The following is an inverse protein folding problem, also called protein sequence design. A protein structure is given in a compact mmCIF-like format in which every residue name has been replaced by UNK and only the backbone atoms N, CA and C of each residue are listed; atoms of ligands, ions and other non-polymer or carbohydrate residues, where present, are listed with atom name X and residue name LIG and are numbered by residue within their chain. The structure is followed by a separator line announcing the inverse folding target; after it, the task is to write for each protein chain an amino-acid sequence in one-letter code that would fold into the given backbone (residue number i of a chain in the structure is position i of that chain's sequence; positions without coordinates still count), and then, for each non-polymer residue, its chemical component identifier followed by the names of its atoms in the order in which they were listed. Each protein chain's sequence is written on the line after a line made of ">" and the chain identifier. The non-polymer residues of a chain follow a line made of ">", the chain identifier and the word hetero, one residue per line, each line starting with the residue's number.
data_IF_427193006870
#
_entry.id   IF_427193006870
#
_cell.length_a   1.000
_cell.length_b   1.000
_cell.length_c   1.000
_cell.angle_alpha   90.00
_cell.angle_beta   90.00
_cell.angle_gamma   90.00
#
_symmetry.space_group_name_H-M   'P 1'
#
loop_
_entity.id
_entity.type
_entity.pdbx_description
1 polymer ?
#
# COMPACT_ATOMS: atom_id res chain seq x y z
N UNK A 1 -1.64 15.56 -1.18
CA UNK A 1 -1.11 14.76 -2.89
C UNK A 1 -0.07 14.06 -2.26
N UNK A 2 0.24 12.71 -2.42
CA UNK A 2 1.18 11.95 -2.33
C UNK A 2 1.72 11.61 -4.05
N UNK A 3 2.96 12.19 -4.18
CA UNK A 3 3.35 11.71 -5.87
C UNK A 3 4.89 10.13 -5.73
N UNK A 4 4.81 9.62 -6.63
CA UNK A 4 5.60 8.09 -6.44
C UNK A 4 6.44 9.22 -7.26
N UNK A 5 7.90 9.46 -7.11
CA UNK A 5 8.76 9.52 -8.19
C UNK A 5 9.53 9.05 -8.68
N UNK A 6 9.91 8.68 -10.08
CA UNK A 6 10.74 7.87 -10.42
C UNK A 6 12.12 8.48 -10.99
N UNK A 7 13.24 8.51 -10.23
CA UNK A 7 14.38 9.09 -10.30
C UNK A 7 15.36 8.31 -11.12
N UNK A 8 15.57 8.41 -12.66
CA UNK A 8 17.35 7.84 -12.93
C UNK A 8 18.41 8.90 -12.72
N UNK A 9 18.90 8.53 -11.51
CA UNK A 9 20.21 9.08 -11.00
C UNK A 9 21.26 8.10 -11.34
N UNK A 10 22.10 8.84 -11.95
CA UNK A 10 23.72 8.15 -12.83
C UNK A 10 24.34 8.50 -11.49
N UNK A 11 24.31 7.15 -10.97
CA UNK A 11 25.63 6.95 -9.92
C UNK A 11 26.26 5.64 -10.55
N UNK A 12 27.93 6.06 -10.32
CA UNK A 12 28.72 5.12 -11.12
C UNK A 12 29.03 4.04 -10.04
N UNK A 13 28.71 3.13 -11.10
CA UNK A 13 28.30 1.36 -10.67
C UNK A 13 29.45 0.30 -9.95
N UNK A 14 29.08 0.53 -8.80
CA UNK A 14 30.39 -0.90 -8.17
C UNK A 14 29.18 -2.46 -8.69
N UNK A 15 29.99 -2.98 -9.32
CA UNK A 15 29.58 -4.31 -9.74
C UNK A 15 28.72 -5.02 -8.46
N UNK A 16 27.34 -5.01 -8.71
CA UNK A 16 26.84 -6.21 -7.99
C UNK A 16 26.38 -7.42 -8.59
N UNK A 17 27.05 -8.62 -8.06
CA UNK A 17 26.41 -9.91 -8.75
C UNK A 17 25.10 -10.26 -8.20
N UNK A 18 24.27 -10.43 -9.13
CA UNK A 18 23.41 -10.90 -9.00
C UNK A 18 22.76 -12.22 -8.54
N UNK A 19 22.40 -12.35 -7.04
CA UNK A 19 21.61 -13.07 -6.40
C UNK A 19 20.20 -13.87 -7.12
N UNK A 20 20.50 -14.44 -7.49
CA UNK A 20 18.43 -15.11 -8.03
C UNK A 20 17.71 -15.31 -6.96
N UNK A 21 16.38 -15.00 -6.76
CA UNK A 21 15.90 -15.86 -5.74
C UNK A 21 16.08 -17.65 -5.83
N UNK A 22 16.15 -18.30 -4.77
CA UNK A 22 15.51 -19.36 -5.08
C UNK A 22 14.53 -20.50 -5.64
N UNK A 23 14.91 -21.37 -7.18
CA UNK A 23 13.78 -21.12 -6.92
C UNK A 23 12.51 -22.48 -6.05
N UNK A 24 11.36 -22.42 -5.48
CA UNK A 24 10.79 -23.38 -5.37
C UNK A 24 9.68 -23.11 -6.02
N UNK A 25 9.97 -24.37 -7.25
CA UNK A 25 8.42 -24.74 -8.05
C UNK A 25 8.61 -26.38 -7.54
N UNK A 26 7.43 -26.44 -7.31
CA UNK A 26 7.33 -28.19 -6.74
C UNK A 26 5.56 -27.77 -7.78
N UNK A 27 5.46 -28.55 -9.00
CA UNK A 27 4.25 -28.60 -9.33
C UNK A 27 3.50 -29.81 -8.39
N UNK A 28 2.51 -28.97 -7.79
CA UNK A 28 1.55 -29.78 -7.44
C UNK A 28 -0.57 -29.34 -7.85
N UNK A 29 -1.32 -30.47 -7.34
CA UNK A 29 -2.77 -30.43 -7.80
C UNK A 29 -3.32 -28.85 -7.32
N UNK A 30 -4.41 -27.75 -8.20
CA UNK A 30 -5.19 -27.15 -7.48
C UNK A 30 -5.14 -27.07 -6.08
N UNK A 31 -4.14 -25.85 -5.44
CA UNK A 31 -4.48 -25.60 -3.78
C UNK A 31 -4.52 -24.07 -4.09
N UNK A 32 -5.57 -24.15 -3.56
CA UNK A 32 -6.27 -22.60 -3.17
C UNK A 32 -5.13 -22.09 -2.54
N UNK A 33 -4.66 -20.89 -3.06
CA UNK A 33 -4.08 -19.84 -2.64
C UNK A 33 -4.29 -19.39 -1.17
N UNK A 34 -3.07 -20.10 -0.85
CA UNK A 34 -2.98 -19.73 1.01
C UNK A 34 -2.19 -18.44 1.49
N UNK A 35 -3.03 -18.55 2.66
CA UNK A 35 -2.24 -16.75 3.10
C UNK A 35 -1.27 -17.26 4.64
N UNK A 36 -0.23 -16.97 4.61
CA UNK A 36 0.20 -16.84 6.33
C UNK A 36 0.47 -16.07 6.78
N UNK A 37 1.02 -16.23 8.09
CA UNK A 37 1.30 -15.03 8.85
C UNK A 37 3.04 -14.98 9.00
N UNK A 38 3.01 -13.93 8.94
CA UNK A 38 4.64 -13.40 9.28
C UNK A 38 5.25 -13.77 10.54
N UNK A 39 4.53 -13.89 11.35
CA UNK A 39 5.09 -14.73 13.10
C UNK A 39 5.08 -16.38 12.75
N UNK A 40 4.25 -16.46 11.77
CA UNK A 40 4.45 -18.31 11.70
C UNK A 40 4.35 -18.98 12.85
N UNK A 41 3.18 -18.40 13.69
CA UNK A 41 2.81 -19.47 14.96
C UNK A 41 1.21 -20.03 14.69
N UNK A 42 0.74 -19.21 13.75
CA UNK A 42 -0.37 -20.11 13.26
C UNK A 42 -0.85 -20.87 11.56
N UNK A 43 -1.55 -21.51 11.57
CA UNK A 43 -1.84 -22.34 10.43
C UNK A 43 -2.12 -21.19 9.52
N UNK A 44 -1.88 -21.31 7.87
CA UNK A 44 -2.24 -21.15 6.64
C UNK A 44 -3.69 -20.74 6.43
N UNK A 45 -4.23 -19.60 6.00
CA UNK A 45 -5.84 -19.69 5.98
C UNK A 45 -6.22 -19.43 4.37
N UNK A 46 -7.70 -19.15 4.13
CA UNK A 46 -8.04 -19.09 2.64
C UNK A 46 -8.22 -17.17 2.65
N UNK A 47 -8.24 -16.84 1.84
CA UNK A 47 -8.42 -15.28 1.41
C UNK A 47 -9.39 -14.49 2.19
N UNK A 48 -10.62 -15.69 2.40
CA UNK A 48 -11.61 -14.73 2.75
C UNK A 48 -11.48 -14.40 4.53
N UNK A 49 -10.86 -15.63 4.73
CA UNK A 49 -10.77 -15.68 5.97
C UNK A 49 -9.28 -14.50 6.74
N UNK A 50 -8.57 -13.91 5.83
CA UNK A 50 -7.51 -12.98 5.97
C UNK A 50 -7.99 -11.92 5.81
N UNK A 51 -8.99 -11.80 4.66
CA UNK A 51 -9.54 -10.40 4.72
C UNK A 51 -10.18 -9.93 5.54
N UNK A 52 -11.08 -11.10 6.37
CA UNK A 52 -12.27 -10.83 7.44
C UNK A 52 -11.73 -10.62 9.08
N UNK A 53 -10.52 -11.52 9.06
CA UNK A 53 -9.82 -11.42 10.16
C UNK A 53 -9.03 -10.19 10.09
N UNK A 54 -8.32 -9.78 8.77
CA UNK A 54 -7.34 -8.32 8.70
C UNK A 54 -5.83 -8.63 9.25
N UNK A 55 -6.37 -9.75 10.52
CA UNK A 55 -5.00 -9.73 11.25
C UNK A 55 -4.72 -11.20 11.66
N UNK A 56 -3.80 -11.75 11.78
CA UNK A 56 -3.89 -13.00 12.12
C UNK A 56 -3.80 -13.50 14.08
N UNK A 57 -4.04 -14.55 13.87
CA UNK A 57 -4.25 -14.37 16.17
C UNK A 57 -2.90 -14.47 16.70
N UNK A 58 -1.63 -15.07 15.66
CA UNK A 58 -0.61 -14.57 16.38
C UNK A 58 0.11 -12.66 16.30
N UNK A 59 -0.88 -12.17 15.78
CA UNK A 59 -1.06 -10.95 15.30
C UNK A 59 0.25 -10.47 14.41
N UNK A 60 0.54 -11.44 13.75
CA UNK A 60 1.53 -11.09 12.45
C UNK A 60 0.71 -11.01 11.26
N UNK A 61 1.14 -10.11 10.07
CA UNK A 61 0.51 -9.73 8.94
C UNK A 61 0.58 -11.02 8.08
N UNK A 62 -1.00 -10.99 7.33
CA UNK A 62 -1.04 -11.82 6.10
C UNK A 62 -0.36 -11.86 5.24
N UNK A 63 0.63 -12.24 4.44
CA UNK A 63 1.61 -12.61 3.35
C UNK A 63 1.18 -13.82 2.35
N UNK A 64 0.67 -13.94 0.87
CA UNK A 64 0.54 -14.73 0.24
C UNK A 64 1.50 -16.26 -0.03
N UNK A 65 1.51 -16.83 0.24
CA UNK A 65 2.27 -18.60 0.47
C UNK A 65 2.77 -18.26 -0.61
N UNK A 66 2.39 -18.37 -1.93
CA UNK A 66 3.21 -18.43 -3.16
C UNK A 66 2.79 -16.71 -3.80
N UNK A 67 4.22 -16.05 -4.56
CA UNK A 67 4.51 -15.52 -5.28
C UNK A 67 4.53 -15.93 -7.13
N UNK A 68 3.27 -16.24 -7.45
CA UNK A 68 3.43 -16.42 -9.21
C UNK A 68 4.18 -15.08 -9.54
N UNK A 69 5.11 -15.60 -10.85
CA UNK A 69 5.63 -14.57 -11.43
C UNK A 69 4.42 -14.82 -12.79
N UNK A 70 4.76 -13.48 -13.11
CA UNK A 70 3.82 -13.15 -14.77
C UNK A 70 4.51 -13.74 -15.73
N UNK A 71 4.02 -14.65 -16.45
CA UNK A 71 4.90 -15.15 -17.44
C UNK A 71 5.41 -13.72 -18.83
N UNK A 72 6.59 -14.16 -19.09
CA UNK A 72 7.51 -13.88 -19.99
C UNK A 72 6.64 -13.00 -21.28
N UNK A 73 5.79 -13.02 -21.63
CA UNK A 73 4.48 -12.46 -22.72
C UNK A 73 3.93 -11.62 -22.19
N UNK A 74 4.04 -11.59 -21.15
CA UNK A 74 2.86 -10.18 -20.40
C UNK A 74 3.73 -8.97 -20.24
N UNK A 75 5.48 -9.49 -19.80
CA UNK A 75 6.51 -8.60 -19.64
C UNK A 75 6.64 -8.02 -20.96
N UNK A 76 6.72 -9.01 -22.16
CA UNK A 76 7.00 -8.77 -23.74
C UNK A 76 6.06 -7.69 -24.44
N UNK A 77 4.63 -7.58 -23.54
CA UNK A 77 3.37 -6.99 -24.11
C UNK A 77 3.05 -5.84 -23.16
N UNK A 78 3.41 -5.70 -22.04
CA UNK A 78 2.74 -4.81 -20.71
C UNK A 78 2.85 -3.60 -21.68
N UNK A 79 3.24 -2.93 -22.25
CA UNK A 79 3.50 -1.63 -23.38
C UNK A 79 2.42 -1.51 -23.93
N UNK A 80 1.64 -2.27 -24.76
CA UNK A 80 0.55 -2.53 -25.26
C UNK A 80 -0.96 -2.29 -24.58
N UNK A 81 -0.68 -2.80 -23.28
CA UNK A 81 -1.63 -3.13 -22.11
C UNK A 81 -2.44 -1.90 -21.62
N UNK A 82 -3.57 -1.86 -21.47
CA UNK A 82 -4.13 -0.68 -20.71
C UNK A 82 -3.52 -0.60 -19.12
N UNK A 83 -4.34 0.52 -18.13
CA UNK A 83 -4.14 0.20 -16.88
C UNK A 83 -4.78 -0.87 -16.10
N UNK A 84 -6.04 -0.91 -16.40
CA UNK A 84 -7.26 -1.94 -16.03
C UNK A 84 -6.68 -3.73 -16.64
N UNK A 85 -5.76 -3.68 -17.90
CA UNK A 85 -5.40 -4.69 -18.65
C UNK A 85 -4.60 -5.58 -17.27
N UNK A 86 -2.86 -4.39 -17.23
CA UNK A 86 -2.05 -4.66 -16.19
C UNK A 86 -2.78 -5.28 -15.08
N UNK A 87 -3.73 -4.60 -14.58
CA UNK A 87 -4.06 -4.42 -13.04
C UNK A 87 -4.86 -5.91 -12.88
N UNK A 88 -5.89 -6.40 -13.87
CA UNK A 88 -5.95 -7.58 -13.96
C UNK A 88 -5.34 -8.91 -13.93
N UNK A 89 -4.18 -8.86 -15.13
CA UNK A 89 -3.22 -10.26 -14.99
C UNK A 89 -2.23 -9.84 -13.92
N UNK A 90 -2.42 -8.77 -13.19
CA UNK A 90 -1.77 -9.08 -11.69
C UNK A 90 -2.79 -9.33 -10.44
N UNK A 91 -3.91 -8.97 -11.10
CA UNK A 91 -5.11 -9.15 -9.81
C UNK A 91 -5.18 -10.72 -9.79
N UNK A 92 -5.21 -11.31 -11.06
CA UNK A 92 -5.68 -12.69 -11.23
C UNK A 92 -4.38 -13.65 -10.48
N UNK A 93 -3.22 -13.16 -10.98
CA UNK A 93 -2.36 -13.93 -10.10
C UNK A 93 -1.92 -14.48 -8.56
N UNK A 94 -3.01 -13.30 -7.88
CA UNK A 94 -3.15 -13.33 -6.44
C UNK A 94 -4.59 -13.67 -6.17
N UNK A 95 -5.63 -13.56 -6.97
CA UNK A 95 -6.88 -13.74 -6.34
C UNK A 95 -7.71 -14.61 -6.93
N UNK A 96 -7.03 -14.93 -8.59
CA UNK A 96 -7.82 -16.26 -9.70
C UNK A 96 -7.63 -17.38 -9.52
N UNK A 97 -7.40 -17.74 -8.03
CA UNK A 97 -7.66 -18.88 -7.62
C UNK A 97 -9.04 -19.13 -6.55
N UNK A 98 -8.98 -18.13 -6.24
CA UNK A 98 -10.48 -17.36 -5.24
C UNK A 98 -11.78 -16.87 -5.92
N UNK A 99 -11.71 -16.24 -6.59
CA UNK A 99 -12.41 -15.48 -7.39
C UNK A 99 -12.68 -15.99 -8.43
N UNK A 100 -13.78 -15.46 -9.39
CA UNK A 100 -13.98 -15.82 -10.86
C UNK A 100 -13.50 -15.01 -11.67
N UNK A 101 -13.00 -15.05 -12.69
CA UNK A 101 -12.19 -14.03 -13.23
C UNK A 101 -13.32 -12.54 -13.78
N UNK A 102 -14.18 -12.93 -14.46
CA UNK A 102 -15.40 -12.18 -14.53
C UNK A 102 -15.76 -10.78 -13.72
N UNK A 103 -15.66 -11.58 -12.37
CA UNK A 103 -15.81 -10.56 -11.28
C UNK A 103 -14.73 -10.22 -10.86
N UNK A 104 -13.62 -10.68 -10.65
CA UNK A 104 -11.90 -10.05 -10.73
C UNK A 104 -12.04 -8.89 -11.86
N UNK A 105 -12.61 -9.18 -13.16
CA UNK A 105 -12.52 -7.79 -13.44
C UNK A 105 -12.88 -6.91 -13.76
N UNK A 106 -14.37 -7.02 -13.21
CA UNK A 106 -15.72 -5.96 -12.55
C UNK A 106 -15.08 -4.78 -11.36
N UNK A 107 -14.09 -5.83 -10.38
CA UNK A 107 -13.60 -4.80 -9.55
C UNK A 107 -12.10 -4.13 -9.49
N UNK A 108 -11.65 -4.68 -10.40
CA UNK A 108 -10.51 -3.96 -10.91
C UNK A 108 -10.82 -2.97 -11.93
N UNK A 109 -11.61 -2.78 -12.93
CA UNK A 109 -12.56 -2.25 -13.86
C UNK A 109 -12.73 -1.18 -13.07
N UNK A 110 -13.83 -0.75 -11.66
CA UNK A 110 -14.65 -0.27 -11.12
C UNK A 110 -13.50 0.57 -10.33
N UNK A 111 -12.59 -0.16 -9.93
CA UNK A 111 -11.50 0.36 -8.76
C UNK A 111 -11.00 1.45 -9.41
N UNK A 112 -10.12 1.23 -10.34
CA UNK A 112 -9.25 1.68 -11.75
C UNK A 112 -10.03 2.57 -12.47
N UNK A 113 -11.10 3.50 -12.25
CA UNK A 113 -11.93 4.44 -12.91
C UNK A 113 -11.31 5.79 -13.16
N UNK A 114 -10.24 6.21 -12.41
CA UNK A 114 -9.26 7.15 -12.98
C UNK A 114 -8.18 7.24 -13.75
N UNK A 115 -7.54 8.59 -14.44
CA UNK A 115 -6.22 8.30 -14.47
C UNK A 115 -4.94 8.39 -13.14
N UNK A 116 -3.82 7.99 -13.71
CA UNK A 116 -2.50 7.52 -13.05
C UNK A 116 -1.64 7.95 -14.16
N UNK A 117 -1.24 9.25 -14.03
CA UNK A 117 -0.42 9.30 -15.49
C UNK A 117 0.95 9.53 -14.97
N UNK A 118 1.64 9.29 -15.44
CA UNK A 118 3.11 9.34 -15.28
C UNK A 118 3.78 10.69 -16.02
N UNK A 119 4.17 11.92 -15.34
CA UNK A 119 4.12 13.47 -15.70
C UNK A 119 5.90 13.31 -15.89
N UNK A 120 6.94 14.09 -17.00
CA UNK A 120 8.41 14.41 -16.79
C UNK A 120 7.98 15.52 -15.96
N UNK A 121 9.05 16.03 -14.72
CA UNK A 121 8.79 16.69 -13.73
C UNK A 121 10.40 17.23 -13.92
N UNK A 122 11.36 16.65 -14.57
CA UNK A 122 12.76 17.35 -14.56
C UNK A 122 13.22 16.24 -15.60
N UNK A 123 14.26 16.57 -16.24
CA UNK A 123 15.25 15.98 -17.33
C UNK A 123 15.09 14.62 -17.15
N UNK A 124 15.22 13.96 -15.63
CA UNK A 124 15.72 12.74 -15.37
C UNK A 124 14.37 12.10 -14.20
N UNK A 125 13.44 13.06 -14.03
CA UNK A 125 12.90 12.59 -12.80
C UNK A 125 11.44 12.62 -13.06
N UNK A 126 10.81 11.68 -13.11
CA UNK A 126 9.18 11.55 -13.09
C UNK A 126 8.11 11.28 -12.13
N UNK A 127 7.06 11.96 -12.30
CA UNK A 127 6.16 11.71 -11.17
C UNK A 127 5.08 10.41 -11.41
N UNK A 128 5.02 9.39 -11.08
CA UNK A 128 4.01 8.59 -10.82
C UNK A 128 2.51 9.53 -9.97
N UNK A 129 1.67 10.39 -11.31
CA UNK A 129 1.03 10.51 -9.87
C UNK A 129 -0.56 9.75 -9.64
N UNK A 130 -0.91 9.94 -8.18
CA UNK A 130 -1.55 8.66 -7.66
C UNK A 130 -2.69 8.98 -6.80
N UNK A 131 -3.15 10.80 -7.40
CA UNK A 131 -4.28 11.31 -6.71
C UNK A 131 -5.21 12.13 -7.09
N UNK A 132 -5.58 11.22 -8.38
CA UNK A 132 -6.60 11.62 -9.12
C UNK A 132 -7.90 10.92 -9.00
N UNK A 133 -7.73 9.89 -8.51
CA UNK A 133 -8.79 8.86 -7.20
C UNK A 133 -9.99 10.02 -6.59
N UNK A 134 -10.91 9.51 -5.84
CA UNK A 134 -12.24 10.40 -5.29
C UNK A 134 -11.68 11.19 -4.26
N UNK A 135 -10.44 10.66 -3.31
CA UNK A 135 -10.27 11.35 -2.02
C UNK A 135 -8.66 11.99 -2.34
N UNK A 136 -8.13 11.87 -4.00
CA UNK A 136 -6.80 12.60 -3.89
C UNK A 136 -5.57 12.17 -3.50
N UNK A 137 -5.93 10.42 -2.70
CA UNK A 137 -4.61 10.02 -2.22
C UNK A 137 -4.37 9.07 -2.50
N UNK A 138 -3.25 8.20 -3.11
CA UNK A 138 -2.71 6.51 -3.46
C UNK A 138 -4.02 5.70 -2.45
N UNK A 139 -4.24 6.19 -1.59
CA UNK A 139 -5.17 5.07 -0.55
C UNK A 139 -6.47 4.66 -1.09
N UNK A 140 -7.05 5.96 -2.30
CA UNK A 140 -8.23 5.32 -3.34
C UNK A 140 -7.87 3.40 -3.87
N UNK A 141 -6.66 3.45 -4.79
CA UNK A 141 -6.54 2.17 -4.89
C UNK A 141 -6.57 1.40 -4.14
N UNK A 142 -6.36 1.08 -2.67
CA UNK A 142 -6.18 0.40 -2.04
C UNK A 142 -7.86 -0.14 -1.55
N UNK A 143 -8.29 0.66 -1.08
CA UNK A 143 -9.58 1.14 -0.67
C UNK A 143 -10.92 0.34 -0.97
N UNK A 144 -10.79 1.47 -2.36
CA UNK A 144 -11.65 1.22 -3.58
C UNK A 144 -11.77 -0.93 -3.95
N UNK A 145 -10.90 -1.36 -4.30
CA UNK A 145 -10.35 -2.44 -4.27
C UNK A 145 -10.81 -3.67 -3.23
N UNK A 146 -10.57 -3.37 -2.12
CA UNK A 146 -10.84 -3.98 -0.83
C UNK A 146 -12.21 -3.77 -0.53
N UNK A 147 -12.96 -2.74 -0.67
CA UNK A 147 -14.27 -2.48 -0.93
C UNK A 147 -15.14 -3.64 -1.34
N UNK A 148 -14.77 -3.60 -2.86
CA UNK A 148 -15.76 -4.37 -3.83
C UNK A 148 -15.43 -5.91 -3.76
N UNK A 149 -13.88 -6.10 -3.46
CA UNK A 149 -13.67 -7.36 -2.76
C UNK A 149 -14.27 -8.09 -1.38
N UNK A 150 -14.52 -7.21 -0.36
CA UNK A 150 -15.20 -7.42 0.53
C UNK A 150 -16.76 -7.90 0.37
N UNK A 151 -17.42 -6.78 0.07
CA UNK A 151 -18.57 -6.92 -0.86
C UNK A 151 -18.60 -8.47 -1.19
N UNK A 152 -17.95 -8.93 -2.16
CA UNK A 152 -17.97 -10.13 -2.63
C UNK A 152 -17.88 -11.64 -2.17
N UNK A 153 -17.02 -10.92 -0.95
CA UNK A 153 -16.41 -12.23 -0.31
C UNK A 153 -17.20 -12.41 1.09
N UNK A 154 -18.27 -11.48 1.71
CA UNK A 154 -19.05 -11.46 2.68
C UNK A 154 -19.98 -11.87 2.21
N UNK A 155 -20.33 -13.10 2.98
CA UNK A 155 -21.04 -14.61 2.78
C UNK A 155 -22.23 -14.43 3.44
N UNK A 156 -22.39 -13.13 4.26
CA UNK A 156 -23.41 -13.05 5.06
C UNK A 156 -23.61 -12.16 6.57
N UNK A 157 -24.28 -11.59 6.92
CA UNK A 157 -24.37 -10.86 7.89
C UNK A 157 -23.44 -9.64 8.16
N UNK A 158 -23.64 -8.80 8.95
CA UNK A 158 -22.80 -7.42 8.74
C UNK A 158 -21.81 -7.20 9.12
N UNK A 159 -20.63 -7.13 8.64
CA UNK A 159 -19.53 -6.83 8.30
C UNK A 159 -18.94 -5.40 8.95
N UNK A 160 -18.29 -5.29 10.29
CA UNK A 160 -18.05 -3.79 10.75
C UNK A 160 -17.22 -3.66 10.60
N UNK A 161 -16.37 -2.43 9.77
CA UNK A 161 -14.96 -2.18 9.69
C UNK A 161 -14.64 -1.17 10.35
N UNK A 162 -13.52 -1.43 11.10
CA UNK A 162 -13.56 -0.18 12.10
C UNK A 162 -11.79 0.28 11.61
N UNK A 163 -11.44 1.46 11.11
CA UNK A 163 -10.40 2.19 11.24
C UNK A 163 -9.90 3.57 11.62
N UNK A 164 -8.98 3.44 12.50
CA UNK A 164 -8.45 4.87 13.23
C UNK A 164 -7.44 5.45 11.76
N UNK A 165 -7.77 6.99 12.18
CA UNK A 165 -7.51 7.54 10.68
C UNK A 165 -6.33 9.28 11.18
N UNK A 166 -5.96 9.62 10.62
CA UNK A 166 -5.08 10.75 10.62
C UNK A 166 -5.46 11.98 8.97
N UNK A 167 -6.27 10.98 8.58
CA UNK A 167 -6.65 11.95 7.64
C UNK A 167 -6.93 11.26 6.03
N UNK A 168 -6.37 10.78 5.12
CA UNK A 168 -6.41 10.60 4.05
C UNK A 168 -7.12 8.55 3.69
N UNK A 169 -6.43 7.76 4.95
CA UNK A 169 -7.33 6.90 5.31
C UNK A 169 -8.46 6.62 5.31
N UNK A 170 -8.95 7.31 6.18
CA UNK A 170 -10.22 7.70 6.52
C UNK A 170 -11.26 8.10 5.38
N UNK A 171 -10.74 8.90 4.42
CA UNK A 171 -11.31 9.62 3.44
C UNK A 171 -11.44 8.25 2.81
N UNK A 172 -10.57 7.41 2.01
CA UNK A 172 -10.21 6.86 0.70
C UNK A 172 -10.58 5.47 1.31
N UNK A 173 -11.40 5.15 3.03
CA UNK A 173 -11.71 4.08 3.21
C UNK A 173 -13.45 4.24 3.11
N UNK A 174 -13.99 5.80 3.74
CA UNK A 174 -15.50 6.22 3.31
C UNK A 174 -15.80 6.03 2.08
N UNK A 175 -14.82 6.50 1.12
CA UNK A 175 -15.54 6.24 -0.37
C UNK A 175 -15.92 5.27 -1.11
N UNK A 176 -14.63 4.47 -0.28
CA UNK A 176 -13.80 2.90 -0.96
C UNK A 176 -15.14 1.70 -0.79
N UNK A 177 -15.97 2.27 0.75
CA UNK A 177 -17.06 1.36 1.31
C UNK A 177 -18.09 1.54 1.19
N UNK A 178 -18.42 3.01 0.42
CA UNK A 178 -19.75 3.65 0.60
C UNK A 178 -20.91 2.82 -0.42
N UNK A 179 -21.47 2.90 0.25
CA UNK A 179 -22.68 1.87 -0.45
C UNK A 179 -22.61 -0.01 -0.44
N UNK A 180 -21.64 -0.06 0.13
CA UNK A 180 -21.48 -1.62 -0.10
C UNK A 180 -22.24 -2.65 0.93
N UNK A 181 -23.24 -3.23 0.09
CA UNK A 181 -24.00 -4.04 1.02
C UNK A 181 -23.28 -5.15 2.15
N UNK A 182 -23.98 -5.33 3.31
CA UNK A 182 -23.64 -6.28 4.32
C UNK A 182 -22.81 -5.30 5.12
N UNK A 183 -21.69 -4.17 4.88
CA UNK A 183 -20.83 -3.50 5.57
C UNK A 183 -20.96 -2.07 6.47
N UNK A 184 -20.71 -2.08 7.25
CA UNK A 184 -20.59 -1.09 7.97
C UNK A 184 -19.25 -0.59 8.32
N UNK A 185 -19.27 0.55 8.17
CA UNK A 185 -17.82 1.24 8.02
C UNK A 185 -18.13 2.49 9.59
N UNK A 186 -17.04 2.15 10.36
CA UNK A 186 -16.58 2.97 11.55
C UNK A 186 -15.64 3.42 11.29
N UNK A 187 -15.35 4.95 11.42
CA UNK A 187 -14.42 5.63 10.99
C UNK A 187 -14.22 6.76 12.65
N UNK A 188 -12.79 6.23 13.30
CA UNK A 188 -12.15 7.34 14.35
C UNK A 188 -11.02 7.66 14.19
N UNK A 189 -11.04 9.29 13.90
CA UNK A 189 -10.52 10.18 13.77
C UNK A 189 -10.50 11.82 14.67
N UNK A 190 -9.01 12.41 15.54
CA UNK A 190 -9.03 13.33 16.47
C UNK A 190 -9.76 14.40 15.84
N UNK A 191 -10.21 15.29 17.02
CA UNK A 191 -10.91 16.55 16.88
C UNK A 191 -9.85 17.30 16.22
N UNK A 192 -10.09 18.03 15.17
CA UNK A 192 -9.56 19.25 14.88
C UNK A 192 -7.89 18.89 14.46
N UNK A 193 -7.92 17.76 14.22
CA UNK A 193 -6.32 17.30 13.87
C UNK A 193 -6.07 16.48 12.62
N UNK A 194 -7.46 16.89 11.71
CA UNK A 194 -7.46 16.10 10.25
C UNK A 194 -8.15 18.27 9.43
N UNK A 195 -7.24 18.04 8.13
CA UNK A 195 -7.70 19.12 7.26
C UNK A 195 -9.54 19.17 6.91
N UNK A 196 -10.19 20.23 7.06
CA UNK A 196 -11.47 20.38 6.85
C UNK A 196 -11.80 19.63 5.53
N UNK A 197 -11.28 19.61 4.60
CA UNK A 197 -11.40 18.57 3.07
C UNK A 197 -11.10 17.32 3.29
N UNK A 198 -10.45 16.41 4.57
CA UNK A 198 -10.46 15.61 4.93
C UNK A 198 -11.49 14.87 5.47
N UNK A 199 -12.07 16.04 6.55
CA UNK A 199 -13.59 15.95 7.41
C UNK A 199 -14.30 15.63 6.76
N UNK A 200 -14.59 16.28 5.47
CA UNK A 200 -15.84 16.99 4.98
C UNK A 200 -16.19 15.23 3.87
N UNK A 201 -14.89 14.62 3.70
CA UNK A 201 -14.61 13.27 2.77
C UNK A 201 -15.38 12.08 3.36
N UNK A 202 -15.16 12.08 4.98
CA UNK A 202 -15.73 11.08 5.82
C UNK A 202 -16.89 11.77 6.54
N UNK A 203 -17.46 12.86 6.34
CA UNK A 203 -18.90 12.96 7.02
C UNK A 203 -19.91 13.46 6.28
N UNK A 204 -19.69 13.81 4.98
CA UNK A 204 -20.66 14.13 4.13
C UNK A 204 -21.21 12.71 3.64
N UNK A 205 -20.52 11.41 3.50
CA UNK A 205 -21.38 10.55 2.64
C UNK A 205 -22.85 9.85 3.68
N UNK A 206 -23.02 9.63 4.62
CA UNK A 206 -24.11 9.08 5.38
C UNK A 206 -23.96 7.39 4.74
N UNK A 207 -25.35 6.83 4.81
CA UNK A 207 -25.35 5.90 4.65
C UNK A 207 -24.55 4.40 5.54
N UNK A 208 -23.83 4.02 4.95
CA UNK A 208 -22.88 2.74 5.85
C UNK A 208 -21.63 3.60 6.58
N UNK A 209 -21.42 4.75 6.27
CA UNK A 209 -20.49 5.85 6.84
C UNK A 209 -20.60 6.05 7.86
N UNK A 210 -19.78 5.83 9.07
CA UNK A 210 -20.03 6.27 11.17
C UNK A 210 -19.31 6.72 10.86
N UNK A 211 -18.55 8.08 10.60
CA UNK A 211 -17.24 8.79 11.03
C UNK A 211 -17.56 9.36 12.57
N UNK A 212 -16.68 8.93 13.82
CA UNK A 212 -16.83 9.14 15.19
C UNK A 212 -15.37 10.07 15.33
N UNK A 213 -15.86 11.19 15.87
CA UNK A 213 -14.84 12.63 16.15
C UNK A 213 -14.31 11.62 18.00
N UNK A 214 -13.17 11.91 17.45
CA UNK A 214 -12.80 11.55 19.21
C UNK A 214 -11.97 12.63 19.96
N UNK A 215 -11.91 12.95 21.13
CA UNK A 215 -11.26 14.28 21.73
C UNK A 215 -9.78 13.04 22.23
N UNK A 216 -9.23 13.82 21.59
CA UNK A 216 -7.39 13.04 21.69
C UNK A 216 -6.71 12.85 20.36
N UNK A 217 -5.51 12.40 19.89
CA UNK A 217 -5.00 12.35 18.98
C UNK A 217 -5.24 11.18 17.85
N UNK A 218 -4.10 11.16 17.22
CA UNK A 218 -4.29 9.79 16.14
C UNK A 218 -3.94 8.20 17.18
N UNK A 219 -3.11 7.85 18.13
CA UNK A 219 -2.96 7.37 18.87
C UNK A 219 -3.52 7.03 19.82
N UNK A 220 -4.56 7.66 20.03
CA UNK A 220 -5.87 7.30 20.86
C UNK A 220 -6.84 6.90 20.16
N UNK A 221 -7.40 7.38 19.16
CA UNK A 221 -8.28 6.56 18.22
C UNK A 221 -7.75 5.07 17.48
N UNK A 222 -6.50 4.83 17.40
CA UNK A 222 -5.53 3.68 17.57
C UNK A 222 -5.45 2.84 18.43
N UNK A 223 -5.41 3.11 19.84
CA UNK A 223 -5.53 2.38 20.76
C UNK A 223 -7.06 2.13 21.49
N UNK A 224 -8.04 2.53 20.46
CA UNK A 224 -9.46 2.61 20.68
C UNK A 224 -9.97 1.68 19.69
N UNK A 225 -9.28 1.35 18.72
CA UNK A 225 -10.11 -0.10 17.99
C UNK A 225 -9.01 -0.88 18.30
N UNK A 226 -7.80 -0.83 18.44
CA UNK A 226 -6.82 -1.72 19.30
C UNK A 226 -7.28 -2.56 20.38
N UNK A 227 -8.04 -1.96 21.24
CA UNK A 227 -9.10 -2.33 22.50
C UNK A 227 -10.30 -3.28 21.75
N UNK A 228 -11.11 -2.46 20.89
CA UNK A 228 -11.85 -3.25 20.60
C UNK A 228 -12.11 -4.45 19.59
N UNK A 229 -10.28 -4.76 18.99
CA UNK A 229 -9.93 -5.90 18.17
C UNK A 229 -9.72 -6.96 19.42
N UNK A 230 -9.73 -6.73 20.51
CA UNK A 230 -9.19 -7.71 21.77
C UNK A 230 -10.20 -7.79 22.74
N UNK A 231 -11.38 -7.07 22.35
CA UNK A 231 -12.77 -7.57 23.46
C UNK A 231 -13.35 -8.53 22.42
N UNK A 232 -13.33 -10.05 23.33
CA UNK A 232 -14.02 -10.98 23.37
C UNK A 232 -15.02 -11.22 23.12
N UNK A 233 -15.99 -9.81 24.28
CA UNK A 233 -17.59 -10.01 24.07
C UNK A 233 -18.11 -9.48 22.64
N UNK A 234 -17.51 -8.05 22.41
CA UNK A 234 -17.64 -8.04 21.20
C UNK A 234 -17.58 -8.35 19.64
N UNK A 235 -16.06 -9.00 19.86
CA UNK A 235 -16.12 -10.47 18.60
C UNK A 235 -17.14 -11.60 18.80
N UNK A 236 -17.62 -11.93 19.84
CA UNK A 236 -18.80 -13.00 19.34
C UNK A 236 -20.12 -13.00 18.69
N UNK A 237 -20.30 -11.04 19.02
CA UNK A 237 -21.87 -10.51 19.03
C UNK A 237 -21.76 -9.72 17.76
N UNK A 238 -20.10 -9.29 17.14
CA UNK A 238 -19.93 -8.62 16.16
C UNK A 238 -18.60 -8.66 15.15
N UNK A 239 -19.29 -9.08 14.02
CA UNK A 239 -17.83 -9.50 13.16
C UNK A 239 -17.18 -8.09 13.14
N UNK A 240 -15.78 -7.48 12.76
CA UNK A 240 -14.96 -6.40 13.34
C UNK A 240 -13.98 -6.89 12.11
N UNK A 241 -13.82 -6.18 11.09
CA UNK A 241 -12.25 -6.15 10.64
C UNK A 241 -11.84 -4.57 10.40
N UNK A 242 -10.28 -4.69 9.86
CA UNK A 242 -9.92 -2.97 9.86
C UNK A 242 -9.46 -3.12 8.21
N UNK A 243 -9.97 -2.08 7.80
CA UNK A 243 -9.40 -1.51 6.70
C UNK A 243 -8.34 -0.35 6.68
N UNK A 244 -6.93 -0.79 7.51
CA UNK A 244 -5.91 0.22 7.38
C UNK A 244 -4.98 -1.16 6.75
N UNK A 245 -4.03 -0.81 6.43
CA UNK A 245 -2.94 -1.27 5.48
C UNK A 245 -2.42 -2.61 6.15
N UNK A 246 -2.69 -2.70 7.34
CA UNK A 246 -2.69 -4.91 8.06
C UNK A 246 -3.21 -5.48 7.26
N UNK A 247 -4.47 -5.04 6.94
CA UNK A 247 -5.21 -5.86 5.85
C UNK A 247 -4.65 -5.81 4.40
N UNK A 248 -4.92 -7.14 3.95
CA UNK A 248 -3.90 -7.67 2.38
C UNK A 248 -4.72 -7.15 0.92
N UNK A 249 -5.95 -6.87 1.62
CA UNK A 249 -6.69 -5.97 0.51
C UNK A 249 -6.51 -4.76 0.42
N UNK A 250 -5.55 -4.08 1.31
CA UNK A 250 -5.44 -2.76 1.32
C UNK A 250 -3.98 -2.41 0.61
N UNK A 251 -2.90 -3.46 0.73
CA UNK A 251 -1.44 -3.23 0.22
C UNK A 251 -1.48 -3.97 -1.00
N UNK A 252 -1.72 -5.40 -1.39
CA UNK A 252 -1.44 -5.83 -2.47
C UNK A 252 -1.63 -5.40 -3.51
N UNK A 253 -3.33 -4.67 -3.59
CA UNK A 253 -3.43 -3.77 -4.78
C UNK A 253 -2.66 -2.52 -5.31
N UNK A 254 -1.88 -2.07 -4.60
CA UNK A 254 -0.98 -1.10 -4.44
C UNK A 254 0.32 -1.47 -5.68
N UNK A 255 0.03 -2.79 -5.94
CA UNK A 255 1.51 -3.05 -6.86
C UNK A 255 0.91 -2.90 -8.19
N UNK A 256 -0.22 -2.80 -8.84
CA UNK A 256 -0.78 -2.70 -10.10
C UNK A 256 -0.28 -1.49 -10.30
N UNK A 257 -0.28 -0.40 -9.54
CA UNK A 257 0.15 1.03 -10.29
C UNK A 257 2.06 1.14 -10.46
N UNK A 258 2.72 0.24 -9.42
CA UNK A 258 3.91 -0.18 -9.90
C UNK A 258 4.24 -0.42 -11.55
N UNK A 259 3.35 -1.62 -11.77
CA UNK A 259 3.15 -2.28 -13.20
C UNK A 259 2.81 -1.28 -14.09
N UNK A 260 2.17 -0.79 -14.19
CA UNK A 260 1.71 0.41 -14.94
C UNK A 260 2.38 1.72 -14.90
N UNK A 261 3.00 2.23 -13.90
CA UNK A 261 4.11 3.43 -13.81
C UNK A 261 5.73 2.99 -14.54
N UNK A 262 6.04 1.59 -14.48
CA UNK A 262 7.03 1.09 -14.93
C UNK A 262 7.02 1.30 -16.68
N UNK A 263 5.27 0.69 -17.29
CA UNK A 263 5.20 0.55 -18.48
C UNK A 263 5.24 1.97 -19.44
N UNK A 264 4.34 3.33 -18.24
CA UNK A 264 4.37 4.36 -19.03
C UNK A 264 5.68 4.80 -18.96
N UNK A 265 6.30 4.85 -17.81
CA UNK A 265 7.42 5.58 -17.93
C UNK A 265 8.55 5.22 -19.00
N UNK A 266 8.36 3.80 -19.27
CA UNK A 266 9.28 2.85 -20.22
C UNK A 266 8.84 3.34 -21.43
N UNK A 267 7.87 3.56 -21.69
CA UNK A 267 7.01 4.27 -23.42
C UNK A 267 7.80 5.22 -23.43
N UNK A 268 7.85 6.10 -22.34
CA UNK A 268 8.43 7.75 -22.54
C UNK A 268 9.85 7.75 -22.69
N UNK A 269 11.06 6.63 -22.20
CA UNK A 269 11.89 7.20 -21.50
C UNK A 269 12.90 6.14 -22.77
N UNK A 270 12.32 4.70 -22.96
CA UNK A 270 13.02 3.47 -23.72
C UNK A 270 14.04 2.98 -22.60
N UNK A 271 13.63 3.30 -21.10
CA UNK A 271 14.86 2.78 -20.03
C UNK A 271 14.47 1.45 -19.66
N UNK A 272 15.30 0.26 -19.34
CA UNK A 272 14.06 -0.85 -18.32
C UNK A 272 14.12 -0.34 -17.33
N UNK A 273 14.93 -0.20 -16.44
CA UNK A 273 15.21 0.29 -15.04
C UNK A 273 15.68 1.18 -14.19
N UNK A 274 14.32 1.62 -13.63
CA UNK A 274 14.07 2.83 -12.89
C UNK A 274 14.51 2.69 -11.55
N UNK A 275 14.78 3.89 -10.29
CA UNK A 275 14.96 3.77 -9.12
C UNK A 275 13.11 4.61 -9.05
N UNK A 276 12.83 3.99 -8.08
CA UNK A 276 11.72 3.97 -7.57
C UNK A 276 11.97 4.93 -6.24
N UNK A 277 11.65 6.00 -5.88
CA UNK A 277 11.53 6.83 -4.72
C UNK A 277 10.16 6.72 -4.39
N UNK A 278 9.88 6.31 -3.17
CA UNK A 278 8.48 5.78 -2.39
C UNK A 278 8.64 6.96 -1.36
N UNK A 279 8.02 8.46 -1.07
CA UNK A 279 7.22 8.84 0.16
C UNK A 279 6.54 7.23 1.31
N UNK A 280 7.05 7.24 1.91
CA UNK A 280 6.37 6.26 3.25
C UNK A 280 6.67 5.90 4.73
N UNK A 281 5.24 6.45 5.28
CA UNK A 281 4.75 6.30 6.58
C UNK A 281 4.63 4.84 7.05
N UNK A 282 3.52 4.30 7.05
CA UNK A 282 3.85 2.77 7.20
C UNK A 282 4.01 1.52 6.05
N UNK A 283 4.73 2.22 5.17
CA UNK A 283 5.66 0.99 4.59
C UNK A 283 4.72 -0.03 3.04
N UNK A 284 3.36 0.37 3.32
CA UNK A 284 2.34 -0.38 2.57
C UNK A 284 2.64 -0.56 1.57
N UNK A 285 2.78 0.77 0.42
CA UNK A 285 3.00 1.27 -0.24
C UNK A 285 4.12 0.47 -1.10
N UNK A 286 5.67 0.78 -0.51
CA UNK A 286 6.88 0.16 -1.01
C UNK A 286 6.40 -1.04 -0.82
N UNK A 287 6.16 -2.03 0.12
CA UNK A 287 5.99 -3.60 0.52
C UNK A 287 5.31 -3.56 -1.24
N UNK A 288 4.50 -2.96 -1.48
CA UNK A 288 3.46 -3.49 -2.90
C UNK A 288 4.36 -3.20 -4.09
N UNK A 289 5.74 -2.50 -3.90
CA UNK A 289 6.49 -2.20 -5.10
C UNK A 289 7.43 -3.36 -5.14
N UNK A 290 8.19 -3.66 -3.82
CA UNK A 290 8.80 -4.42 -4.05
C UNK A 290 8.57 -5.90 -4.04
N UNK A 291 7.24 -6.31 -4.02
CA UNK A 291 6.42 -7.49 -4.54
C UNK A 291 6.36 -7.82 -5.65
N UNK A 292 5.54 -6.64 -6.63
CA UNK A 292 5.87 -6.32 -7.96
C UNK A 292 7.23 -6.86 -8.40
N UNK A 293 8.52 -5.98 -8.20
CA UNK A 293 9.97 -6.78 -8.49
C UNK A 293 10.24 -7.77 -8.23
N UNK A 294 9.45 -8.65 -6.87
CA UNK A 294 9.62 -10.20 -6.84
C UNK A 294 8.89 -10.93 -8.23
N UNK A 295 7.96 -10.28 -8.99
CA UNK A 295 7.06 -10.86 -9.46
C UNK A 295 7.51 -10.66 -10.62
N UNK A 296 8.86 -10.04 -11.29
CA UNK A 296 9.43 -10.27 -12.04
C UNK A 296 9.24 -8.46 -12.74
N UNK A 297 9.12 -7.70 -12.32
CA UNK A 297 9.22 -6.13 -12.87
C UNK A 297 10.35 -5.49 -12.54
N UNK A 298 10.82 -5.20 -13.64
CA UNK A 298 12.49 -4.57 -13.63
C UNK A 298 12.65 -3.27 -12.78
N UNK A 299 12.55 -3.36 -11.87
CA UNK A 299 12.59 -1.72 -11.19
C UNK A 299 14.53 -2.23 -10.24
N UNK A 300 15.17 -1.14 -10.71
CA UNK A 300 17.02 -1.03 -10.20
C UNK A 300 16.71 -1.33 -8.74
N UNK A 301 16.03 -0.82 -7.86
CA UNK A 301 15.86 -0.02 -6.51
C UNK A 301 14.78 0.72 -6.28
N UNK A 302 14.42 0.93 -4.98
CA UNK A 302 13.83 2.11 -4.03
C UNK A 302 14.55 2.69 -3.51
N UNK A 303 13.92 4.14 -2.95
CA UNK A 303 14.55 4.74 -2.03
C UNK A 303 13.12 5.24 -0.97
N UNK A 304 13.22 4.59 0.13
CA UNK A 304 12.53 4.90 0.77
C UNK A 304 12.64 6.22 2.31
N UNK A 305 11.85 7.11 1.14
CA UNK A 305 12.10 8.52 1.24
C UNK A 305 10.93 8.90 2.52
N UNK A 306 11.75 9.70 3.77
CA UNK A 306 10.97 9.61 4.84
C UNK A 306 11.13 10.96 5.40
N UNK A 307 9.64 11.53 5.73
CA UNK A 307 10.28 12.78 6.62
C UNK A 307 10.93 12.56 8.56
N UNK A 308 10.58 13.53 9.22
CA UNK A 308 11.29 12.88 10.55
C UNK A 308 11.03 11.89 11.43
N UNK A 309 10.09 10.95 10.90
CA UNK A 309 9.72 9.82 11.39
C UNK A 309 10.58 8.36 10.26
N UNK A 310 11.78 8.66 10.65
CA UNK A 310 13.09 7.90 9.77
C UNK A 310 13.55 6.57 10.17
N UNK A 311 12.25 6.05 11.15
CA UNK A 311 12.73 4.28 11.55
C UNK A 311 13.66 3.70 10.44
N UNK A 312 13.34 3.32 9.56
CA UNK A 312 13.50 2.56 8.56
C UNK A 312 14.48 2.93 7.72
N UNK A 313 14.43 4.21 7.21
CA UNK A 313 16.14 4.93 6.77
C UNK A 313 17.22 4.46 8.05
N UNK A 314 16.99 4.87 9.12
CA UNK A 314 17.84 4.41 10.19
C UNK A 314 18.34 2.95 10.23
N UNK A 315 17.13 1.90 10.09
CA UNK A 315 17.23 0.64 10.13
C UNK A 315 18.52 0.46 9.10
N UNK A 316 18.16 0.71 8.00
CA UNK A 316 18.47 0.58 6.51
C UNK A 316 20.43 1.28 6.75
N UNK A 317 20.55 2.40 7.68
CA UNK A 317 21.87 2.50 7.96
C UNK A 317 22.51 1.78 8.66
N UNK A 318 21.82 1.70 9.98
CA UNK A 318 22.23 1.12 11.28
C UNK A 318 21.97 -0.65 11.41
N UNK A 319 21.45 -1.46 10.62
CA UNK A 319 20.32 -2.26 11.12
C UNK A 319 19.67 -2.61 12.63
N UNK A 320 20.11 -0.86 13.17
CA UNK A 320 18.82 -0.98 14.39
C UNK A 320 17.34 -0.62 14.00
N UNK A 321 17.01 -1.58 14.43
CA UNK A 321 15.08 -1.28 14.28
C UNK A 321 14.55 -0.81 15.44
N UNK A 322 14.21 0.68 15.54
CA UNK A 322 13.87 1.01 17.15
C UNK A 322 12.70 2.17 16.90
N UNK A 323 11.67 1.18 16.50
CA UNK A 323 10.27 1.85 16.74
C UNK A 323 10.20 3.40 18.03
N UNK A 324 9.23 4.32 17.19
CA UNK A 324 9.25 5.27 18.50
C UNK A 324 7.76 6.12 18.48
N UNK A 325 7.33 6.67 19.12
CA UNK A 325 5.99 7.61 18.73
C UNK A 325 6.51 8.69 17.80
N UNK A 326 5.23 8.32 16.96
CA UNK A 326 5.33 9.82 15.71
C UNK A 326 5.53 11.42 16.03
N UNK A 327 6.42 12.17 15.45
CA UNK A 327 6.21 13.51 15.23
C UNK A 327 5.79 13.88 14.12
N UNK A 328 4.75 15.16 14.82
CA UNK A 328 3.89 15.55 13.73
C UNK A 328 5.22 16.45 12.61
N UNK A 329 4.93 16.40 11.13
CA UNK A 329 5.74 17.17 10.35
C UNK A 329 4.70 17.61 9.15
N UNK A 330 5.44 18.21 8.17
CA UNK A 330 4.34 18.84 7.11
C UNK A 330 3.76 17.97 6.34
N UNK A 331 4.62 16.20 6.33
CA UNK A 331 4.15 15.24 5.78
C UNK A 331 3.67 14.59 6.23
N UNK A 332 2.03 15.28 6.73
CA UNK A 332 1.11 14.19 8.25
C UNK A 332 0.79 12.98 7.76
N UNK A 333 0.90 12.98 6.14
CA UNK A 333 0.23 11.16 5.85
C UNK A 333 1.27 10.43 6.05
N UNK A 334 2.35 10.65 6.18
CA UNK A 334 3.76 9.72 6.52
C UNK A 334 4.13 9.81 7.88
N UNK A 335 3.50 10.36 8.94
CA UNK A 335 3.73 10.49 10.16
C UNK A 335 3.46 9.40 10.71
N UNK A 336 4.46 8.35 10.91
CA UNK A 336 4.61 6.96 11.17
C UNK A 336 5.81 6.41 12.34
N UNK A 337 5.81 6.64 13.55
CA UNK A 337 7.06 5.88 14.20
C UNK A 337 7.41 4.51 14.16
N UNK A 338 6.18 3.50 14.00
CA UNK A 338 6.22 2.07 14.33
C UNK A 338 5.42 1.43 12.81
N UNK A 339 6.24 1.52 11.58
CA UNK A 339 5.44 1.39 10.57
C UNK A 339 5.15 0.01 10.39
N UNK A 340 3.62 -0.61 10.68
CA UNK A 340 3.12 -2.27 10.88
C UNK A 340 3.82 -2.84 9.57
N UNK A 341 3.75 -1.97 8.20
CA UNK A 341 4.35 -3.17 7.15
C UNK A 341 5.56 -3.82 6.48
N UNK A 342 6.57 -3.13 7.48
CA UNK A 342 7.93 -3.18 7.76
C UNK A 342 8.11 -4.34 8.32
N UNK A 343 7.34 -5.35 8.79
CA UNK A 343 7.45 -6.79 9.20
C UNK A 343 7.37 -7.63 7.94
N UNK A 344 6.64 -7.13 6.86
CA UNK A 344 6.35 -7.84 5.50
C UNK A 344 7.75 -7.95 4.68
N UNK A 345 8.52 -6.28 4.66
CA UNK A 345 9.60 -6.48 3.92
C UNK A 345 10.54 -7.04 4.95
N UNK A 346 10.77 -7.26 6.14
CA UNK A 346 11.88 -8.07 7.16
C UNK A 346 11.36 -9.95 6.55
N UNK A 347 9.97 -10.15 6.45
CA UNK A 347 9.74 -11.57 6.19
C UNK A 347 9.75 -11.72 4.77
N UNK A 348 10.09 -11.00 3.61
CA UNK A 348 10.19 -10.84 2.47
C UNK A 348 11.34 -11.49 1.77
N UNK A 349 12.60 -10.94 2.88
CA UNK A 349 13.83 -10.88 2.91
C UNK A 349 14.39 -11.47 3.89
N UNK A 350 13.76 -12.50 4.77
CA UNK A 350 13.69 -13.39 5.86
C UNK A 350 15.15 -12.38 6.71
N UNK A 351 14.26 -11.23 6.84
CA UNK A 351 14.76 -10.56 8.26
C UNK A 351 16.43 -10.32 7.41
N UNK A 352 16.97 -10.69 6.40
CA UNK A 352 18.41 -9.90 6.19
C UNK A 352 18.50 -8.75 5.81
N UNK A 353 19.53 -8.20 7.07
CA UNK A 353 19.86 -6.61 6.17
C UNK A 353 20.19 -6.39 5.07
N UNK A 354 21.31 -7.51 5.04
CA UNK A 354 22.14 -7.25 3.26
C UNK A 354 21.19 -7.68 2.15
N UNK A 355 20.36 -8.30 2.46
CA UNK A 355 19.18 -8.69 1.13
C UNK A 355 18.47 -7.36 1.02
N UNK A 356 17.71 -6.63 2.22
CA UNK A 356 17.00 -5.71 2.39
C UNK A 356 17.90 -4.52 1.35
N UNK A 357 18.90 -4.14 2.32
CA UNK A 357 19.54 -2.94 1.50
C UNK A 357 20.53 -2.94 0.46
N UNK A 358 20.25 -4.45 0.09
CA UNK A 358 20.78 -4.06 -1.50
C UNK A 358 19.94 -3.83 -2.79
N UNK A 359 18.17 -3.35 -2.40
CA UNK A 359 17.26 -3.40 -3.11
C UNK A 359 16.26 -2.22 -2.39
N UNK A 360 16.83 -1.53 -1.11
CA UNK A 360 16.37 -0.62 -0.36
C UNK A 360 17.92 0.37 0.20
N UNK A 361 17.61 1.90 -0.39
CA UNK A 361 18.36 2.71 0.47
C UNK A 361 17.15 3.32 1.17
N UNK A 362 17.45 4.05 2.39
CA UNK A 362 16.58 5.27 3.20
C UNK A 362 17.45 6.66 2.79
N UNK A 363 16.21 7.90 2.36
CA UNK A 363 16.59 8.75 2.45
C UNK A 363 15.59 9.56 3.94
N UNK A 364 16.11 10.72 4.44
CA UNK A 364 15.36 11.52 5.48
C UNK A 364 15.39 13.29 5.66
N UNK A 365 13.97 13.32 5.36
CA UNK A 365 14.06 15.29 5.11
C UNK A 365 13.64 15.73 6.49
N UNK A 366 13.80 17.33 6.72
CA UNK A 366 13.66 17.94 7.08
C UNK A 366 11.98 18.83 6.91
N UNK A 367 11.37 19.05 7.91
CA UNK A 367 9.88 20.49 6.72
C UNK A 367 10.37 21.31 6.35
N UNK A 368 12.03 22.10 6.82
CA UNK A 368 12.72 23.04 5.71
C UNK A 368 13.19 22.31 4.77
N UNK A 369 13.56 21.25 4.48
CA UNK A 369 13.78 20.80 2.88
C UNK A 369 13.27 20.35 2.49
N UNK A 370 12.11 19.74 2.98
CA UNK A 370 10.73 19.15 2.02
C UNK A 370 9.93 20.54 1.48
N UNK A 371 9.54 21.92 2.12
CA UNK A 371 9.08 23.07 1.89
C UNK A 371 10.50 23.73 0.72
N UNK A 372 11.85 23.51 1.22
CA UNK A 372 12.25 24.18 0.08
C UNK A 372 12.08 23.38 -1.28
N UNK A 373 12.16 22.45 -1.23
CA UNK A 373 12.24 21.63 -2.16
C UNK A 373 11.25 21.87 -3.38
N UNK A 374 10.22 21.52 -2.61
CA UNK A 374 8.72 22.49 -2.95
C UNK A 374 8.59 23.54 -3.91
N UNK A 375 9.26 24.53 -3.06
CA UNK A 375 9.84 25.77 -3.46
C UNK A 375 10.52 25.97 -5.16
N UNK A 376 11.38 25.00 -4.83
CA UNK A 376 12.39 25.06 -5.84
C UNK A 376 11.47 24.26 -7.21
N UNK A 377 11.18 23.03 -7.14
CA UNK A 377 10.71 22.26 -7.95
C UNK A 377 9.65 23.46 -8.85
N UNK A 378 8.70 23.89 -7.93
CA UNK A 378 7.74 25.35 -8.48
C UNK A 378 8.40 26.16 -9.50
N UNK A 379 9.19 27.07 -8.87
CA UNK A 379 9.98 27.59 -9.53
C UNK A 379 10.78 27.03 -10.95
N UNK A 380 11.62 26.48 -11.05
CA UNK A 380 12.35 25.24 -11.90
C UNK A 380 11.65 24.52 -13.15
N UNK A 381 10.49 24.28 -12.72
CA UNK A 381 9.55 23.14 -13.40
C UNK A 381 8.29 23.75 -14.19
N UNK A 382 7.52 24.06 -12.77
CA UNK A 382 6.31 24.65 -12.40
C UNK A 382 5.31 23.72 -12.40
N UNK A 383 5.89 22.18 -11.69
CA UNK A 383 5.13 21.01 -11.10
C UNK A 383 4.92 21.77 -9.24
N UNK A 384 3.62 21.10 -9.07
CA UNK A 384 3.72 21.39 -7.90
C UNK A 384 3.88 19.98 -7.29
N UNK A 385 4.61 19.97 -6.39
CA UNK A 385 4.70 19.03 -5.26
C UNK A 385 4.02 19.01 -4.24
N UNK A 386 3.64 17.96 -3.28
CA UNK A 386 2.90 17.80 -2.08
C UNK A 386 3.85 17.30 -1.30
N UNK A 387 4.01 17.36 0.47
CA UNK A 387 5.19 17.08 1.05
C UNK A 387 5.05 16.05 1.36
#
# INVERSE_FOLDING_TARGET
>A
MQTIIFLTVLMPLKTLTTLQPQNLITSQPHILMNYYSTNKQVADVALEEAVVTGLAADRGLYMPRMLKPLPQEFYDHIHEMSFQEIAFRVAEAFFGEDVPADKLRAIVDDTLSFDTPVVPVSENIYALELFHGPTHAFKDFGARFMGRMTGLLNDGGELVILTATSGDTGSAVAHGFYGVEGVRVVILYPDGKVSPLQEAQMTTLGGNIHPLKVRGNFDDCQRMVKAMFRDEALRRDVRITSANSINLLRWLPQSFYYFYGYCAWKRMTGDDMPTVVVPSGNYGNLTAGMLARCMGLSIKGFVAASNANDVVPKFLLTEEYSPRASVQTVANAMDVGDPSNFARILDLYGHSHEAISAHISGATYTDAQIAQTMCQCLAETGYVLDP
#
